data_IF_778435204976
#
_entry.id   IF_778435204976
#
_cell.length_a   1.000
_cell.length_b   1.000
_cell.length_c   1.000
_cell.angle_alpha   90.00
_cell.angle_beta   90.00
_cell.angle_gamma   90.00
#
_symmetry.space_group_name_H-M   'P 1'
#
loop_
_entity.id
_entity.type
_entity.pdbx_description
1 polymer ?
#
# COMPACT_ATOMS: atom_id res chain seq x y z
N UNK A 1 7.94 -5.60 -0.07
CA UNK A 1 6.39 -5.21 -0.44
C UNK A 1 6.27 -3.77 -1.13
N UNK A 2 6.70 -2.93 -0.48
CA UNK A 2 6.85 -0.94 -0.54
C UNK A 2 7.06 -1.23 -2.58
N UNK A 3 6.25 -0.24 -2.84
CA UNK A 3 6.46 0.01 -4.32
C UNK A 3 7.23 0.86 -4.85
N UNK A 4 8.01 1.18 -6.27
CA UNK A 4 8.96 2.11 -6.34
C UNK A 4 8.38 3.46 -5.80
N UNK A 5 7.57 3.77 -6.55
CA UNK A 5 6.42 5.46 -6.48
C UNK A 5 6.94 5.97 -4.46
N UNK A 6 6.51 4.53 -4.06
CA UNK A 6 7.01 5.10 -2.46
C UNK A 6 8.19 5.32 -1.57
N UNK A 7 8.83 4.40 -2.45
CA UNK A 7 10.37 4.43 -2.00
C UNK A 7 10.86 5.83 -2.71
N UNK A 8 10.71 5.94 -3.61
CA UNK A 8 10.43 7.14 -4.49
C UNK A 8 10.07 9.10 -3.77
N UNK A 9 9.03 8.19 -2.59
CA UNK A 9 8.23 9.76 -2.23
C UNK A 9 7.30 10.22 -3.05
N UNK A 10 6.79 9.54 -3.45
CA UNK A 10 5.41 9.99 -4.36
C UNK A 10 4.41 10.18 -3.21
N UNK A 11 3.70 11.66 -3.42
CA UNK A 11 2.53 12.04 -2.73
C UNK A 11 1.28 11.42 -3.12
N UNK A 12 1.26 11.13 -4.10
CA UNK A 12 -0.25 10.26 -4.47
C UNK A 12 0.10 8.96 -5.03
N UNK A 13 -0.74 7.99 -4.73
CA UNK A 13 -0.56 6.91 -5.40
C UNK A 13 -1.92 6.41 -5.37
N UNK A 14 -1.79 5.12 -6.24
CA UNK A 14 -3.39 4.26 -6.24
C UNK A 14 -3.35 2.99 -5.50
N UNK A 15 -4.94 2.28 -5.94
CA UNK A 15 -4.46 0.87 -5.82
C UNK A 15 -3.29 -0.02 -6.50
N UNK A 16 -2.87 0.58 -7.59
CA UNK A 16 -1.14 -0.27 -7.98
C UNK A 16 -0.38 -0.37 -7.19
N UNK A 17 -0.43 0.11 -5.67
CA UNK A 17 0.57 0.05 -4.92
C UNK A 17 0.62 -1.52 -4.37
N UNK A 18 -0.67 -1.83 -4.06
CA UNK A 18 -0.89 -3.12 -3.94
C UNK A 18 -0.95 -4.36 -4.33
N UNK A 19 -1.08 -4.11 -5.77
CA UNK A 19 -0.73 -4.64 -6.94
C UNK A 19 1.03 -5.32 -7.12
N UNK A 20 1.65 -4.07 -6.86
CA UNK A 20 2.90 -4.17 -6.54
C UNK A 20 3.40 -5.33 -5.54
N UNK A 21 2.88 -4.34 -4.28
CA UNK A 21 2.89 -5.85 -3.49
C UNK A 21 2.57 -7.28 -3.09
N UNK A 22 1.47 -7.38 -4.73
CA UNK A 22 0.96 -8.63 -4.81
C UNK A 22 1.91 -9.90 -5.18
N UNK A 23 2.61 -8.98 -6.31
CA UNK A 23 3.42 -9.01 -7.75
C UNK A 23 4.96 -9.71 -6.43
N UNK A 24 5.21 -8.95 -5.51
CA UNK A 24 5.84 -9.80 -4.28
C UNK A 24 5.45 -10.85 -3.75
N UNK A 25 4.56 -10.75 -3.49
CA UNK A 25 3.62 -12.06 -2.61
C UNK A 25 3.97 -13.40 -3.40
N UNK A 26 3.58 -12.96 -5.18
CA UNK A 26 3.68 -14.35 -5.80
C UNK A 26 4.69 -14.96 -6.22
N UNK A 27 5.67 -13.75 -6.23
CA UNK A 27 7.23 -13.96 -6.34
C UNK A 27 7.41 -15.06 -5.28
N UNK A 28 7.55 -14.62 -3.71
CA UNK A 28 8.30 -14.99 -2.70
C UNK A 28 7.27 -16.24 -2.67
N UNK A 29 5.89 -16.82 -3.10
CA UNK A 29 5.00 -18.13 -2.79
C UNK A 29 6.12 -18.87 -3.67
N UNK A 30 7.21 -18.21 -4.90
CA UNK A 30 7.36 -19.61 -6.27
C UNK A 30 8.93 -19.60 -5.57
N UNK A 31 9.42 -18.37 -4.96
CA UNK A 31 10.64 -18.53 -4.30
C UNK A 31 11.08 -19.13 -2.91
N UNK A 32 11.81 -19.36 -2.38
CA UNK A 32 12.72 -19.52 -0.92
C UNK A 32 12.78 -18.24 -0.34
N UNK A 33 12.68 -17.08 -0.63
CA UNK A 33 12.65 -16.03 0.21
C UNK A 33 11.69 -15.04 -0.42
N UNK A 34 11.82 -13.82 0.32
CA UNK A 34 11.35 -12.15 -0.23
C UNK A 34 12.02 -12.02 -1.40
N UNK A 35 11.38 -11.71 -2.34
CA UNK A 35 11.42 -11.01 -4.01
C UNK A 35 12.49 -10.30 -4.11
N UNK A 36 12.05 -8.72 -2.82
CA UNK A 36 13.24 -7.56 -2.60
C UNK A 36 13.48 -7.71 -1.52
N UNK A 37 14.43 -8.53 -1.05
CA UNK A 37 15.21 -8.62 0.39
C UNK A 37 16.01 -7.21 0.68
N UNK A 38 15.20 -5.89 0.99
CA UNK A 38 15.90 -4.69 1.13
C UNK A 38 16.50 -4.18 2.55
N UNK A 39 17.16 -3.72 2.70
CA UNK A 39 17.63 -3.25 4.21
C UNK A 39 17.36 -1.77 4.24
N UNK A 40 17.11 -0.74 3.14
CA UNK A 40 16.75 0.43 3.01
C UNK A 40 15.91 0.70 2.11
N UNK A 41 15.23 1.40 1.95
CA UNK A 41 14.64 2.08 1.14
C UNK A 41 15.91 2.52 -0.14
N UNK A 42 17.06 3.05 0.14
CA UNK A 42 17.57 2.58 -1.37
C UNK A 42 18.12 1.26 -1.81
N UNK A 43 18.36 0.42 -0.55
CA UNK A 43 18.96 -1.44 -0.90
C UNK A 43 17.60 -1.16 -2.26
N UNK A 44 16.58 -1.59 -1.83
CA UNK A 44 14.98 -1.79 -2.12
C UNK A 44 15.03 -1.49 -3.80
N UNK A 45 15.54 0.10 -3.89
CA UNK A 45 15.41 0.21 -5.05
C UNK A 45 16.33 -0.07 -5.89
N UNK A 46 18.15 -0.43 -5.43
CA UNK A 46 19.19 -0.66 -6.65
C UNK A 46 18.32 -2.47 -6.63
N UNK A 47 17.93 -2.97 -5.91
CA UNK A 47 17.45 -4.58 -5.99
C UNK A 47 16.31 -4.48 -6.90
N UNK A 48 15.31 -3.18 -7.25
CA UNK A 48 14.34 -3.34 -7.96
C UNK A 48 14.68 -2.87 -9.36
N UNK A 49 16.27 -2.08 -9.67
CA UNK A 49 16.73 -2.06 -11.14
C UNK A 49 17.53 -3.42 -11.27
N UNK A 50 18.14 -3.66 -10.65
CA UNK A 50 18.75 -4.98 -10.90
C UNK A 50 18.01 -6.28 -11.62
N UNK A 51 16.11 -6.26 -10.93
CA UNK A 51 15.62 -7.07 -11.25
C UNK A 51 14.97 -6.73 -12.87
N UNK A 52 14.56 -5.23 -12.58
CA UNK A 52 13.76 -4.60 -13.99
C UNK A 52 14.59 -4.04 -14.75
N UNK A 53 16.01 -3.76 -14.59
CA UNK A 53 16.43 -2.34 -14.89
C UNK A 53 16.02 -1.01 -14.71
N UNK A 54 16.61 0.23 -14.97
CA UNK A 54 16.16 1.44 -15.45
C UNK A 54 15.01 1.26 -15.59
N UNK A 55 13.67 2.29 -15.03
CA UNK A 55 13.20 2.69 -15.59
C UNK A 55 13.00 3.44 -16.75
N UNK A 56 12.13 3.50 -17.98
CA UNK A 56 12.68 4.63 -19.02
C UNK A 56 11.92 5.77 -18.29
N UNK A 57 12.21 7.27 -19.24
CA UNK A 57 12.33 8.45 -18.95
C UNK A 57 10.36 8.46 -18.65
N UNK A 58 9.64 8.09 -19.31
CA UNK A 58 8.65 8.51 -19.38
C UNK A 58 7.39 7.44 -18.29
N UNK A 59 8.27 6.46 -17.93
CA UNK A 59 7.58 5.53 -16.77
C UNK A 59 8.64 6.03 -15.47
N UNK A 60 9.34 6.85 -15.94
CA UNK A 60 9.74 7.79 -14.33
C UNK A 60 8.89 8.75 -14.20
N UNK A 61 8.59 9.34 -15.37
CA UNK A 61 7.55 10.47 -14.95
C UNK A 61 5.94 10.35 -14.15
N UNK A 62 5.81 8.74 -14.83
CA UNK A 62 4.50 8.77 -14.18
C UNK A 62 4.67 8.13 -12.67
N UNK A 63 5.91 8.36 -11.72
CA UNK A 63 6.12 7.54 -10.89
C UNK A 63 5.52 8.98 -10.05
N UNK A 64 5.43 10.30 -10.55
CA UNK A 64 4.88 11.69 -9.81
C UNK A 64 5.68 11.71 -8.45
N UNK A 65 7.16 11.02 -8.24
CA UNK A 65 8.07 11.68 -7.46
C UNK A 65 8.93 12.34 -7.64
N UNK A 66 9.19 13.56 -7.16
CA UNK A 66 9.82 15.13 -7.55
C UNK A 66 11.47 14.96 -7.42
N UNK A 67 11.78 13.50 -6.75
CA UNK A 67 13.43 13.56 -6.99
C UNK A 67 13.19 11.99 -7.33
N UNK A 68 12.69 11.69 -8.32
CA UNK A 68 12.77 10.15 -8.91
C UNK A 68 13.78 10.09 -9.47
N UNK A 69 14.26 10.75 -10.61
CA UNK A 69 14.95 10.93 -11.29
C UNK A 69 16.67 11.17 -10.77
N UNK A 70 16.54 11.79 -9.69
CA UNK A 70 17.96 12.50 -9.56
C UNK A 70 18.22 10.75 -8.27
N UNK A 71 17.36 10.45 -7.49
CA UNK A 71 17.53 9.15 -6.88
C UNK A 71 18.53 7.70 -7.65
N UNK A 72 17.28 7.54 -8.95
CA UNK A 72 17.92 6.66 -9.90
C UNK A 72 18.71 6.70 -10.24
N UNK A 73 19.53 8.07 -10.64
CA UNK A 73 20.71 8.15 -11.24
C UNK A 73 22.22 8.00 -10.52
N UNK A 74 21.78 8.35 -9.29
CA UNK A 74 22.68 7.57 -7.94
C UNK A 74 22.76 6.03 -7.89
N UNK A 75 21.86 5.19 -8.45
CA UNK A 75 21.85 3.84 -8.95
C UNK A 75 23.08 3.52 -10.08
N UNK A 76 23.74 2.45 -10.00
CA UNK A 76 24.39 1.90 -10.82
C UNK A 76 23.51 1.40 -12.24
N UNK A 77 23.88 1.76 -13.47
CA UNK A 77 23.16 1.65 -14.53
C UNK A 77 23.62 0.00 -15.14
N UNK A 78 22.52 -0.84 -14.35
CA UNK A 78 23.41 -2.47 -14.59
C UNK A 78 22.17 -3.05 -15.69
N UNK A 79 22.24 -3.42 -16.39
CA UNK A 79 21.30 -4.36 -17.62
C UNK A 79 20.48 -5.30 -16.44
N UNK A 80 19.19 -5.45 -16.64
CA UNK A 80 18.45 -6.80 -15.78
C UNK A 80 19.16 -7.73 -15.74
N UNK A 81 19.78 -8.09 -14.53
CA UNK A 81 20.70 -9.41 -14.17
C UNK A 81 19.67 -10.62 -14.09
N UNK A 82 18.57 -10.06 -13.12
CA UNK A 82 17.50 -11.23 -12.74
C UNK A 82 16.27 -10.69 -13.45
N UNK A 83 16.38 -10.84 -15.17
CA UNK A 83 14.57 -11.03 -15.13
C UNK A 83 14.05 -12.00 -14.91
N UNK A 84 12.74 -12.41 -14.58
CA UNK A 84 11.67 -13.15 -14.07
C UNK A 84 12.34 -14.50 -14.20
N UNK A 85 12.07 -14.90 -15.75
CA UNK A 85 12.60 -15.81 -16.22
C UNK A 85 13.92 -16.51 -15.68
N UNK A 86 14.96 -15.79 -15.28
CA UNK A 86 16.10 -16.45 -14.84
C UNK A 86 15.84 -16.23 -13.11
N UNK A 87 15.21 -15.59 -12.51
CA UNK A 87 14.91 -15.49 -11.30
C UNK A 87 14.10 -16.45 -10.51
N UNK A 88 12.80 -17.23 -11.78
CA UNK A 88 12.08 -18.77 -11.55
C UNK A 88 12.94 -19.85 -12.56
N UNK A 89 13.53 -20.04 -12.49
CA UNK A 89 14.13 -21.00 -13.45
C UNK A 89 12.99 -22.56 -13.40
N UNK A 90 12.22 -22.71 -14.73
CA UNK A 90 11.53 -24.03 -14.52
C UNK A 90 9.83 -23.58 -14.24
N UNK A 91 9.66 -22.52 -14.23
CA UNK A 91 8.43 -21.96 -13.63
C UNK A 91 7.51 -21.72 -15.21
N UNK A 92 6.24 -21.90 -15.14
CA UNK A 92 5.38 -21.55 -16.26
C UNK A 92 5.55 -20.75 -16.85
N UNK A 93 5.36 -19.97 -18.30
CA UNK A 93 5.58 -18.61 -19.24
C UNK A 93 3.98 -18.04 -18.25
N UNK A 94 3.30 -18.45 -17.86
CA UNK A 94 2.18 -17.99 -17.51
C UNK A 94 2.41 -17.15 -16.16
N UNK A 95 3.00 -17.85 -15.26
CA UNK A 95 3.76 -17.36 -14.06
C UNK A 95 4.62 -16.27 -13.87
N UNK A 96 5.31 -16.02 -15.12
CA UNK A 96 6.39 -15.33 -15.31
C UNK A 96 5.89 -13.87 -16.23
N UNK A 97 4.76 -13.83 -17.39
CA UNK A 97 4.02 -13.06 -17.56
C UNK A 97 2.88 -12.21 -16.71
N UNK A 98 2.52 -12.97 -15.78
CA UNK A 98 1.85 -12.40 -14.56
C UNK A 98 2.56 -11.09 -13.80
N UNK A 99 3.73 -12.28 -13.39
CA UNK A 99 4.52 -11.49 -12.45
C UNK A 99 5.27 -9.88 -12.84
N UNK A 100 5.34 -10.38 -14.75
CA UNK A 100 5.83 -9.27 -14.97
C UNK A 100 4.65 -7.72 -15.16
N UNK A 101 3.58 -7.97 -15.44
CA UNK A 101 2.46 -7.52 -15.50
C UNK A 101 2.18 -6.92 -14.40
N UNK A 102 2.35 -7.82 -13.09
CA UNK A 102 2.19 -7.23 -11.76
C UNK A 102 3.14 -5.61 -11.68
N UNK A 103 4.00 -6.28 -11.85
CA UNK A 103 6.03 -5.70 -11.41
C UNK A 103 6.17 -4.71 -12.60
N UNK A 104 5.48 -3.41 -12.90
CA UNK A 104 6.09 -2.24 -13.92
C UNK A 104 6.06 -1.56 -12.81
N UNK A 105 7.49 -0.92 -13.55
CA UNK A 105 8.00 0.74 -13.32
C UNK A 105 6.52 1.32 -12.93
N UNK A 106 5.70 2.04 -13.98
CA UNK A 106 4.78 3.16 -14.07
C UNK A 106 3.67 2.22 -13.55
N UNK A 107 2.96 2.78 -12.14
CA UNK A 107 1.95 2.31 -11.57
C UNK A 107 0.67 2.17 -12.46
N UNK A 108 0.76 2.87 -13.43
CA UNK A 108 -1.12 2.71 -14.56
C UNK A 108 -0.63 1.59 -15.61
N UNK A 109 0.89 1.00 -15.77
CA UNK A 109 1.06 0.15 -16.47
C UNK A 109 0.57 -1.21 -15.78
N UNK A 110 0.45 -1.54 -14.35
CA UNK A 110 0.01 -2.40 -13.42
C UNK A 110 -1.04 -2.63 -13.94
N UNK A 111 -1.35 -4.45 -13.90
CA UNK A 111 -2.19 -5.03 -13.31
C UNK A 111 -3.19 -4.82 -12.34
N UNK A 112 -4.62 -3.99 -12.62
CA UNK A 112 -5.78 -3.77 -11.38
C UNK A 112 -5.75 -5.51 -10.77
N UNK A 113 -6.90 -5.19 -9.87
CA UNK A 113 -7.21 -6.40 -9.75
C UNK A 113 -8.36 -7.45 -10.77
N UNK A 114 -8.40 -6.59 -10.97
CA UNK A 114 -9.77 -6.95 -11.98
C UNK A 114 -9.28 -7.73 -13.18
N UNK A 115 -7.97 -7.23 -13.66
CA UNK A 115 -7.15 -7.77 -14.32
C UNK A 115 -6.30 -8.60 -14.73
N UNK A 116 -5.79 -8.93 -13.53
CA UNK A 116 -4.79 -9.87 -12.60
C UNK A 116 -5.98 -11.09 -12.70
N UNK A 117 -7.18 -11.24 -12.11
CA UNK A 117 -8.02 -12.70 -12.03
C UNK A 117 -8.54 -12.89 -13.29
N UNK A 118 -8.38 -12.28 -14.58
CA UNK A 118 -8.98 -12.56 -15.48
C UNK A 118 -7.63 -13.43 -16.53
N UNK A 119 -6.28 -13.25 -15.63
CA UNK A 119 -5.29 -13.75 -16.56
C UNK A 119 -5.04 -15.34 -16.39
N UNK A 120 -4.48 -16.10 -17.18
CA UNK A 120 -4.35 -17.57 -17.49
C UNK A 120 -4.29 -18.09 -15.98
N UNK A 121 -2.84 -17.34 -15.51
CA UNK A 121 -2.10 -17.99 -14.31
C UNK A 121 -3.10 -18.41 -13.17
N UNK A 122 -3.94 -17.26 -12.87
CA UNK A 122 -5.25 -17.78 -12.06
C UNK A 122 -6.37 -18.01 -12.21
N UNK A 123 -6.67 -18.21 -13.54
CA UNK A 123 -8.04 -18.74 -14.16
C UNK A 123 -8.37 -20.42 -13.62
N UNK A 124 -7.72 -21.22 -13.05
CA UNK A 124 -8.03 -22.58 -12.81
C UNK A 124 -8.82 -22.14 -11.01
N UNK A 125 -8.11 -21.15 -10.46
CA UNK A 125 -9.00 -21.11 -9.11
C UNK A 125 -10.16 -19.73 -9.64
N UNK A 126 -10.26 -19.67 -10.42
CA UNK A 126 -11.29 -18.76 -11.21
C UNK A 126 -12.25 -18.69 -11.21
N UNK A 127 -13.57 -18.68 -9.92
CA UNK A 127 -15.32 -18.76 -10.14
C UNK A 127 -15.53 -17.48 -10.16
N UNK A 128 -16.33 -16.95 -11.85
CA UNK A 128 -17.09 -15.40 -11.77
C UNK A 128 -17.96 -15.43 -10.72
N UNK A 129 -18.95 -16.55 -10.58
CA UNK A 129 -19.39 -15.87 -9.26
C UNK A 129 -19.55 -16.05 -8.03
N UNK A 130 -18.39 -15.85 -7.69
CA UNK A 130 -17.66 -15.77 -6.37
C UNK A 130 -16.54 -14.81 -6.46
N UNK A 131 -17.15 -13.42 -7.10
CA UNK A 131 -16.06 -12.17 -6.93
C UNK A 131 -16.54 -11.24 -6.97
N UNK A 132 -17.51 -11.06 -5.80
CA UNK A 132 -18.39 -9.97 -5.26
C UNK A 132 -17.73 -8.52 -5.23
N UNK A 133 -18.01 -7.40 -6.07
CA UNK A 133 -17.40 -5.94 -5.57
C UNK A 133 -18.15 -5.56 -4.67
N UNK A 134 -17.69 -4.83 -4.09
CA UNK A 134 -18.09 -3.82 -2.81
C UNK A 134 -19.56 -3.49 -2.69
N UNK A 135 -18.94 -2.62 -4.40
CA UNK A 135 -20.68 -1.68 -4.69
C UNK A 135 -20.71 -0.14 -3.87
N UNK A 136 -19.56 -0.17 -2.83
CA UNK A 136 -19.86 0.80 -1.94
C UNK A 136 -18.31 1.39 -2.38
N UNK A 137 -18.28 2.94 -2.07
CA UNK A 137 -17.23 3.31 -1.60
C UNK A 137 -16.80 3.19 -0.11
N UNK A 138 -15.61 3.16 0.16
CA UNK A 138 -15.33 2.65 1.85
C UNK A 138 -14.80 4.49 2.11
N UNK A 139 -15.99 4.72 3.01
CA UNK A 139 -15.88 6.38 3.78
C UNK A 139 -15.21 6.61 4.97
N UNK A 140 -14.00 6.51 5.25
CA UNK A 140 -13.08 6.73 6.43
C UNK A 140 -14.14 7.83 7.29
N UNK A 141 -14.48 7.55 8.47
CA UNK A 141 -15.64 8.59 9.31
C UNK A 141 -14.94 10.46 9.86
N UNK A 142 -13.22 9.43 9.81
CA UNK A 142 -12.34 10.37 9.87
C UNK A 142 -11.81 10.26 8.67
N UNK A 143 -11.40 11.66 8.09
CA UNK A 143 -10.45 11.90 6.92
C UNK A 143 -8.71 11.58 7.06
N UNK A 144 -8.05 11.12 6.88
CA UNK A 144 -6.42 10.41 6.72
C UNK A 144 -6.01 11.73 6.38
N UNK A 145 -6.33 12.78 5.40
CA UNK A 145 -5.12 13.70 5.13
C UNK A 145 -5.38 14.55 6.41
N UNK A 146 -5.95 14.52 7.38
CA UNK A 146 -5.91 15.52 8.28
C UNK A 146 -5.20 14.97 9.93
N UNK A 147 -4.49 15.59 10.67
CA UNK A 147 -3.97 14.65 12.12
C UNK A 147 -5.23 15.70 13.05
N UNK A 148 -5.47 14.86 13.81
CA UNK A 148 -7.02 15.25 14.91
C UNK A 148 -5.99 14.97 16.51
N UNK A 149 -6.44 15.69 17.45
CA UNK A 149 -5.89 14.99 18.69
C UNK A 149 -6.61 14.19 19.08
N UNK A 150 -5.83 13.46 19.82
CA UNK A 150 -6.10 12.00 20.07
C UNK A 150 -7.86 11.59 21.15
N UNK A 151 -7.96 13.03 21.33
CA UNK A 151 -9.20 13.07 21.86
C UNK A 151 -10.55 12.68 20.55
N UNK A 152 -10.22 13.46 19.89
CA UNK A 152 -11.26 12.90 18.74
C UNK A 152 -11.38 11.53 18.04
N UNK A 153 -10.06 11.40 17.60
CA UNK A 153 -9.99 9.72 16.97
C UNK A 153 -10.80 8.58 18.39
N UNK A 154 -10.10 9.01 19.58
CA UNK A 154 -11.04 7.92 20.37
C UNK A 154 -12.68 7.82 20.97
N UNK A 155 -13.24 9.48 20.73
CA UNK A 155 -14.69 9.62 20.24
C UNK A 155 -15.04 9.23 19.34
N UNK A 156 -14.17 8.94 18.01
CA UNK A 156 -15.05 8.26 16.71
C UNK A 156 -14.83 6.81 17.38
N UNK A 157 -13.96 6.22 17.46
CA UNK A 157 -13.80 4.83 18.02
C UNK A 157 -14.90 4.39 18.49
N UNK A 158 -15.36 5.26 19.43
CA UNK A 158 -16.49 5.13 20.19
C UNK A 158 -17.72 4.54 19.58
N UNK A 159 -18.09 6.27 18.75
CA UNK A 159 -18.97 6.36 17.79
C UNK A 159 -19.06 4.86 17.21
N UNK A 160 -18.26 4.38 16.04
CA UNK A 160 -18.48 3.51 15.47
C UNK A 160 -18.49 1.59 16.20
N UNK A 161 -18.08 1.84 16.80
CA UNK A 161 -18.14 0.57 18.13
C UNK A 161 -19.55 0.09 18.48
N UNK A 162 -20.28 1.46 19.13
CA UNK A 162 -21.63 1.57 19.26
C UNK A 162 -22.64 1.71 18.53
N UNK A 163 -22.45 2.25 17.44
CA UNK A 163 -23.71 2.18 16.49
C UNK A 163 -24.24 3.65 16.86
N UNK A 164 -24.47 4.14 15.63
CA UNK A 164 -25.16 5.58 15.73
C UNK A 164 -26.41 4.90 15.93
N UNK A 165 -27.64 5.42 17.01
CA UNK A 165 -27.57 6.34 17.77
C UNK A 165 -27.35 6.62 18.76
N UNK A 166 -27.37 5.49 19.67
CA UNK A 166 -27.16 5.43 21.21
C UNK A 166 -25.98 5.79 21.56
N UNK A 167 -24.68 6.36 20.77
CA UNK A 167 -23.05 7.01 20.86
C UNK A 167 -23.39 8.39 21.56
N UNK A 168 -24.62 8.99 20.60
CA UNK A 168 -24.90 10.36 21.44
C UNK A 168 -25.10 10.22 22.58
N UNK A 169 -25.72 9.91 23.17
CA UNK A 169 -26.41 9.64 24.85
C UNK A 169 -25.35 9.38 25.58
N UNK A 170 -24.47 8.32 25.30
CA UNK A 170 -23.32 7.91 26.09
C UNK A 170 -21.83 8.77 25.78
N UNK A 171 -21.71 9.44 24.91
CA UNK A 171 -20.52 10.09 24.54
C UNK A 171 -20.79 11.46 25.21
N UNK A 172 -22.15 12.09 24.77
CA UNK A 172 -22.51 12.70 25.87
C UNK A 172 -22.19 12.72 27.67
N UNK A 173 -22.62 12.14 27.95
CA UNK A 173 -22.62 10.95 29.40
C UNK A 173 -21.31 11.43 30.09
N UNK A 174 -20.23 10.73 28.96
CA UNK A 174 -19.17 10.23 29.52
C UNK A 174 -18.50 11.46 29.09
N UNK A 175 -18.90 12.83 28.49
CA UNK A 175 -18.01 13.73 28.33
C UNK A 175 -18.75 14.93 29.41
N UNK A 176 -19.55 15.01 30.02
CA UNK A 176 -20.42 15.56 31.33
C UNK A 176 -19.63 15.06 32.54
N UNK A 177 -19.62 13.71 32.49
CA UNK A 177 -18.86 13.20 33.42
C UNK A 177 -17.59 13.78 33.89
N UNK A 178 -16.59 14.06 32.70
CA UNK A 178 -15.32 14.11 32.90
C UNK A 178 -14.91 15.70 32.86
N UNK A 179 -15.88 16.46 32.65
CA UNK A 179 -16.35 18.06 32.83
C UNK A 179 -16.48 17.99 34.54
N UNK A 180 -17.52 17.36 35.01
CA UNK A 180 -17.85 17.59 36.66
C UNK A 180 -16.47 16.68 37.29
N UNK A 181 -16.03 15.71 36.80
CA UNK A 181 -14.58 15.37 37.61
C UNK A 181 -13.69 16.84 37.43
N UNK A 182 -13.43 17.18 36.65
CA UNK A 182 -12.50 18.50 36.32
C UNK A 182 -12.72 19.28 37.28
N UNK A 183 -13.96 19.48 37.21
CA UNK A 183 -14.53 20.83 38.18
C UNK A 183 -14.61 20.25 39.60
N UNK A 184 -14.69 18.75 39.78
CA UNK A 184 -14.75 18.36 41.23
C UNK A 184 -13.14 18.38 41.86
N UNK A 185 -12.10 18.56 41.14
CA UNK A 185 -10.84 18.17 41.50
C UNK A 185 -10.52 19.69 41.90
N UNK A 186 -10.05 19.84 43.08
CA UNK A 186 -9.48 21.09 44.15
C UNK A 186 -8.55 21.55 43.21
N UNK A 187 -9.05 23.24 43.37
CA UNK A 187 -7.81 24.41 42.44
C UNK A 187 -5.85 23.72 42.83
N UNK A 188 -5.33 23.69 41.40
CA UNK A 188 -3.99 23.48 41.99
C UNK A 188 -3.55 24.53 43.07
N UNK A 189 -3.29 23.92 44.59
CA UNK A 189 -2.79 24.98 45.54
C UNK A 189 -1.59 25.64 44.55
N UNK A 190 -1.86 27.29 44.14
CA UNK A 190 -1.18 27.90 44.28
C UNK A 190 0.19 28.51 45.52
N UNK A 191 1.25 28.92 44.86
CA UNK A 191 2.37 28.29 45.27
C UNK A 191 2.87 28.52 46.69
#
# INVERSE_FOLDING_TARGET
>A
YRAPELLLGARWYTTSVDMWALGCIVGEMHGEGALIPGTSSIDALSRIVVMLGKPLPADTAALEAPFASFSLDCLPATPPHNPFESAFPGEPAEFIDFLKLLMQWNPDKRFTAEEAMQHPYVSPFCNPDDQPVSGQLVNLALPDSEQFPAARYRDQIYADVIGFPQSQRLVERLRLWRLFEQAMLPPPEEP
#
